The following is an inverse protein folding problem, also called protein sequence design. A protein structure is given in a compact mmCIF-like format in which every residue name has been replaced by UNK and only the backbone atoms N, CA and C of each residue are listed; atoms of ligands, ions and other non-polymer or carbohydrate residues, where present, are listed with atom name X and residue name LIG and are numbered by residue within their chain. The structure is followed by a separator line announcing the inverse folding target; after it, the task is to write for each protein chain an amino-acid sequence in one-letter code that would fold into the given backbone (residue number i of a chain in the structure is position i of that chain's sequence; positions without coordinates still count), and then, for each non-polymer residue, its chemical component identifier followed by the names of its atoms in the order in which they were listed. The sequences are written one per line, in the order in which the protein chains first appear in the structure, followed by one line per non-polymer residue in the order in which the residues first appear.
data_IF_457923383535
#
_entry.id   IF_457923383535
#
_cell.length_a   1.000
_cell.length_b   1.000
_cell.length_c   1.000
_cell.angle_alpha   90.00
_cell.angle_beta   90.00
_cell.angle_gamma   90.00
#
_symmetry.space_group_name_H-M   'P 1'
#
loop_
_entity.id
_entity.type
_entity.pdbx_description
1 polymer ?
#
# COMPACT_ATOMS: atom_id res chain seq x y z
N UNK A 1 9.05 17.16 10.16
CA UNK A 1 11.04 17.24 9.24
C UNK A 1 9.91 17.41 7.70
N UNK A 2 10.62 18.07 7.08
CA UNK A 2 9.72 18.19 5.69
C UNK A 2 10.17 17.24 4.59
N UNK A 3 9.69 16.27 3.93
CA UNK A 3 9.96 15.47 2.74
C UNK A 3 10.66 16.25 2.26
N UNK A 4 11.93 16.51 2.21
CA UNK A 4 12.59 17.29 0.67
C UNK A 4 12.73 16.60 -0.06
N UNK A 5 12.64 15.14 -0.35
CA UNK A 5 13.17 14.16 -1.10
C UNK A 5 12.46 13.12 -1.18
N UNK A 6 12.01 12.42 -2.04
CA UNK A 6 11.62 10.84 -2.28
C UNK A 6 9.89 10.36 -0.94
N UNK A 7 9.67 9.02 -1.84
CA UNK A 7 8.26 9.00 -1.06
C UNK A 7 8.57 8.67 0.48
N UNK A 8 7.77 8.03 1.02
CA UNK A 8 8.07 7.97 2.40
C UNK A 8 8.91 6.44 2.70
N UNK A 9 9.35 5.29 1.75
CA UNK A 9 10.73 4.70 2.09
C UNK A 9 11.43 5.01 1.63
N UNK A 10 12.08 6.72 1.33
CA UNK A 10 13.53 6.78 0.44
C UNK A 10 13.11 6.37 -1.04
N UNK A 11 12.34 5.82 -1.76
CA UNK A 11 12.58 5.27 -3.05
C UNK A 11 11.93 6.81 -3.55
N UNK A 12 11.99 6.70 -5.25
CA UNK A 12 11.30 7.60 -6.08
C UNK A 12 11.62 7.05 -7.51
N UNK A 13 10.48 7.60 -7.97
CA UNK A 13 9.66 7.29 -9.56
C UNK A 13 11.00 8.51 -10.70
N UNK A 14 11.26 7.72 -11.60
CA UNK A 14 12.22 8.21 -12.46
C UNK A 14 12.33 7.63 -14.03
N UNK A 15 12.86 8.40 -14.82
CA UNK A 15 12.67 7.92 -16.19
C UNK A 15 14.18 7.35 -16.54
N UNK A 16 14.32 6.32 -16.93
CA UNK A 16 16.14 5.72 -17.53
C UNK A 16 15.84 5.72 -18.97
N UNK A 17 16.56 6.24 -19.81
CA UNK A 17 16.81 5.57 -21.34
C UNK A 17 17.73 4.34 -21.18
N UNK A 18 17.25 3.79 -21.78
CA UNK A 18 17.78 2.67 -22.83
C UNK A 18 17.64 2.40 -24.25
N UNK A 19 18.82 2.44 -24.88
CA UNK A 19 18.15 2.31 -25.99
C UNK A 19 17.54 3.42 -26.90
N UNK A 20 16.33 2.77 -27.66
CA UNK A 20 15.03 3.74 -28.21
C UNK A 20 13.81 4.16 -26.90
N UNK A 21 14.30 3.18 -25.78
CA UNK A 21 12.87 3.06 -24.81
C UNK A 21 12.97 4.01 -23.79
N UNK A 22 12.06 4.61 -23.04
CA UNK A 22 12.49 5.66 -21.95
C UNK A 22 11.46 4.46 -21.05
N UNK A 23 12.27 3.58 -19.74
CA UNK A 23 11.81 3.63 -18.81
C UNK A 23 11.24 3.90 -17.57
N UNK A 24 9.92 3.30 -17.00
CA UNK A 24 9.77 4.54 -15.96
C UNK A 24 9.90 3.41 -15.02
N UNK A 25 10.65 4.01 -13.98
CA UNK A 25 11.65 3.10 -12.78
C UNK A 25 11.68 3.65 -11.37
N UNK A 26 11.33 2.89 -10.38
CA UNK A 26 11.34 3.09 -9.01
C UNK A 26 12.84 2.90 -8.55
N UNK A 27 13.51 3.99 -8.07
CA UNK A 27 14.87 3.56 -7.71
C UNK A 27 15.24 3.80 -5.99
N UNK A 28 15.87 3.61 -5.44
CA UNK A 28 16.62 4.25 -4.36
C UNK A 28 17.90 4.66 -3.84
N UNK A 29 18.20 5.69 -3.24
CA UNK A 29 19.70 5.72 -3.01
C UNK A 29 20.22 5.20 -1.22
N UNK A 30 20.81 4.23 -1.77
CA UNK A 30 21.71 3.67 -0.50
C UNK A 30 23.03 3.23 -0.97
N UNK A 31 23.70 4.04 0.43
CA UNK A 31 25.30 4.11 0.43
C UNK A 31 25.79 5.10 -0.43
N UNK A 32 25.43 5.41 -1.19
CA UNK A 32 25.65 6.91 -2.26
C UNK A 32 25.31 6.12 -3.70
N UNK A 33 25.16 4.69 -3.74
CA UNK A 33 24.69 4.20 -4.68
C UNK A 33 23.10 4.29 -5.15
N UNK A 34 23.23 3.83 -6.64
CA UNK A 34 21.56 3.68 -6.79
C UNK A 34 20.80 2.10 -7.15
N UNK A 35 20.01 2.05 -6.41
CA UNK A 35 19.20 0.65 -6.77
C UNK A 35 17.98 0.53 -7.90
N UNK A 36 17.95 -0.24 -8.21
CA UNK A 36 16.59 -0.52 -9.25
C UNK A 36 15.92 -1.28 -8.06
N UNK A 37 14.52 -0.24 -7.87
CA UNK A 37 13.39 -1.02 -6.99
C UNK A 37 12.71 -1.79 -7.89
N UNK A 38 11.85 -1.39 -8.63
CA UNK A 38 11.22 -1.77 -9.84
C UNK A 38 10.88 -0.88 -11.18
N UNK A 39 9.85 -1.76 -11.71
CA UNK A 39 9.60 -0.94 -13.36
C UNK A 39 8.85 -1.31 -13.41
N UNK A 40 7.82 -0.29 -13.61
CA UNK A 40 6.64 -0.05 -14.01
C UNK A 40 6.25 -0.49 -15.95
N UNK A 41 7.25 0.25 -16.35
CA UNK A 41 6.64 0.01 -18.18
C UNK A 41 7.66 1.11 -19.13
N UNK A 42 7.71 1.03 -19.93
CA UNK A 42 8.50 1.81 -21.14
C UNK A 42 7.12 2.52 -22.15
N UNK A 43 8.38 3.50 -22.31
CA UNK A 43 7.64 4.79 -23.86
C UNK A 43 8.66 4.87 -24.81
N UNK A 44 8.57 5.05 -25.84
CA UNK A 44 9.06 5.18 -27.07
C UNK A 44 8.99 6.97 -27.00
N UNK A 45 8.48 7.46 -25.98
CA UNK A 45 8.65 9.29 -26.01
C UNK A 45 9.02 9.49 -24.59
N UNK A 46 10.44 10.56 -24.38
CA UNK A 46 10.34 10.75 -22.90
C UNK A 46 9.42 11.59 -22.37
N UNK A 47 8.54 12.70 -22.75
CA UNK A 47 7.70 12.81 -22.29
C UNK A 47 6.32 12.28 -21.43
N UNK A 48 6.14 11.36 -22.23
CA UNK A 48 4.79 10.47 -21.92
C UNK A 48 5.75 9.47 -20.24
N UNK A 49 6.83 9.10 -20.60
CA UNK A 49 7.30 8.12 -19.49
C UNK A 49 7.38 9.34 -18.17
N UNK A 50 7.83 10.47 -18.40
CA UNK A 50 8.22 11.31 -17.38
C UNK A 50 6.50 11.60 -16.60
N UNK A 51 5.65 11.88 -17.61
CA UNK A 51 4.33 12.02 -17.34
C UNK A 51 3.71 10.99 -16.02
N UNK A 52 3.96 9.65 -16.79
CA UNK A 52 3.48 8.38 -15.90
C UNK A 52 4.37 8.65 -14.75
N UNK A 53 6.12 8.31 -14.97
CA UNK A 53 6.59 8.61 -13.06
C UNK A 53 6.21 10.01 -12.60
N UNK A 54 5.55 11.41 -12.56
CA UNK A 54 5.16 11.91 -11.85
C UNK A 54 3.95 11.58 -11.35
N UNK A 55 2.90 10.63 -12.34
CA UNK A 55 1.71 10.58 -11.81
C UNK A 55 1.55 9.01 -10.99
N UNK A 56 2.85 8.36 -11.40
CA UNK A 56 3.17 7.27 -10.29
C UNK A 56 3.69 8.38 -8.55
N UNK A 57 5.24 8.98 -9.19
CA UNK A 57 5.01 9.58 -7.51
C UNK A 57 4.10 10.58 -6.85
N UNK A 58 2.75 10.82 -7.47
CA UNK A 58 1.67 11.88 -6.70
C UNK A 58 1.36 10.54 -5.92
N UNK A 59 0.29 9.53 -6.68
CA UNK A 59 -0.27 8.76 -6.36
C UNK A 59 0.35 7.82 -5.09
N UNK A 60 1.77 7.46 -5.21
CA UNK A 60 2.43 7.27 -3.66
C UNK A 60 2.76 8.09 -2.45
N UNK A 61 2.80 9.46 -3.32
CA UNK A 61 3.05 10.50 -2.38
C UNK A 61 1.51 10.77 -1.28
N UNK A 62 1.04 10.68 -1.64
CA UNK A 62 -0.86 10.57 -1.32
C UNK A 62 -1.02 9.47 -0.52
N UNK A 63 -0.66 8.32 -1.02
CA UNK A 63 -0.94 7.05 -0.32
C UNK A 63 -0.03 7.21 1.48
N UNK A 64 1.24 7.29 1.22
CA UNK A 64 1.90 7.65 2.29
C UNK A 64 1.49 8.57 2.97
N UNK A 65 1.09 10.09 3.17
CA UNK A 65 0.51 11.25 3.68
C UNK A 65 -0.54 10.50 4.26
N UNK A 66 -1.44 9.74 3.89
CA UNK A 66 -2.85 9.08 3.58
C UNK A 66 -3.00 7.94 5.07
N UNK A 67 -1.96 7.61 4.93
CA UNK A 67 -0.87 5.97 5.85
C UNK A 67 -0.53 7.08 7.06
N UNK A 68 0.14 8.15 6.87
CA UNK A 68 0.48 9.08 8.47
C UNK A 68 -0.96 9.79 9.18
N UNK A 69 -1.45 10.53 8.35
CA UNK A 69 -2.81 10.86 8.58
C UNK A 69 -3.47 10.33 9.25
N UNK A 70 -3.84 9.16 9.11
CA UNK A 70 -5.15 7.32 9.31
C UNK A 70 -3.66 7.72 11.20
N UNK A 71 -2.81 7.26 11.04
CA UNK A 71 -1.86 6.92 12.45
C UNK A 71 -1.74 7.74 13.57
N UNK A 72 -1.75 9.08 13.04
CA UNK A 72 -1.76 10.28 13.81
C UNK A 72 -3.23 10.42 14.12
N UNK A 73 -3.99 10.38 13.46
CA UNK A 73 -5.57 10.29 13.85
C UNK A 73 -5.91 9.29 15.23
N UNK A 74 -5.27 8.29 14.70
CA UNK A 74 -5.39 7.09 15.87
C UNK A 74 -4.80 7.21 17.28
N UNK A 75 -3.39 7.88 17.30
CA UNK A 75 -2.76 8.02 18.21
C UNK A 75 -3.35 9.52 18.88
N UNK A 76 -3.99 10.21 18.43
CA UNK A 76 -4.49 11.52 19.07
C UNK A 76 -6.07 10.56 19.76
N UNK A 77 -6.88 9.90 19.39
CA UNK A 77 -8.49 9.51 19.69
C UNK A 77 -7.54 8.44 21.10
N UNK A 78 -6.37 7.86 20.85
CA UNK A 78 -5.71 6.98 21.99
C UNK A 78 -5.26 7.69 23.22
N UNK A 79 -4.82 9.13 23.22
CA UNK A 79 -4.57 10.03 23.69
C UNK A 79 -5.86 10.57 24.33
N UNK A 80 -7.26 11.00 23.64
CA UNK A 80 -8.01 11.42 24.38
C UNK A 80 -8.53 10.67 25.21
N UNK A 81 -8.35 9.38 24.99
CA UNK A 81 -9.39 7.72 25.69
C UNK A 81 -10.88 7.71 24.93
N UNK A 82 -10.41 8.21 23.14
CA UNK A 82 -11.48 7.58 22.52
C UNK A 82 -10.54 6.28 21.51
N UNK A 83 -9.44 5.90 22.06
CA UNK A 83 -9.33 5.04 21.48
C UNK A 83 -9.76 3.94 20.59
N UNK A 84 -9.93 3.08 19.56
CA UNK A 84 -10.88 1.99 19.46
C UNK A 84 -10.05 0.78 20.69
N UNK A 85 -11.32 0.41 21.37
CA UNK A 85 -11.64 -0.56 22.24
C UNK A 85 -11.20 -1.48 22.11
N UNK A 86 -10.46 -2.52 22.44
CA UNK A 86 -9.88 -3.93 22.07
C UNK A 86 -11.44 -4.45 21.89
N UNK A 87 -11.47 -5.05 20.76
CA UNK A 87 -12.52 -6.18 20.45
C UNK A 87 -12.69 -7.33 20.95
N UNK A 88 -13.23 -7.69 21.87
CA UNK A 88 -12.96 -9.07 22.58
C UNK A 88 -12.92 -10.39 22.05
N UNK A 89 -11.90 -11.02 21.98
CA UNK A 89 -11.85 -12.26 21.18
C UNK A 89 -13.24 -12.41 21.10
N UNK A 90 -13.71 -13.36 19.88
CA UNK A 90 -14.40 -14.40 19.77
C UNK A 90 -14.71 -15.40 20.49
N UNK A 91 -15.73 -15.86 21.66
CA UNK A 91 -16.44 -16.75 22.38
C UNK A 91 -15.47 -18.20 21.43
N UNK A 92 -14.40 -19.08 21.73
CA UNK A 92 -13.85 -20.29 21.20
C UNK A 92 -15.72 -21.03 20.70
N UNK A 93 -15.43 -21.17 19.49
CA UNK A 93 -16.69 -22.58 19.15
C UNK A 93 -16.52 -23.60 19.93
N UNK A 94 -17.77 -24.10 20.39
CA UNK A 94 -17.78 -25.35 21.20
C UNK A 94 -17.11 -26.57 20.06
N UNK A 95 -16.69 -27.63 20.67
CA UNK A 95 -16.23 -28.47 19.78
C UNK A 95 -17.09 -28.90 19.01
N UNK A 96 -16.69 -29.47 17.71
CA UNK A 96 -17.54 -30.00 16.65
C UNK A 96 -18.29 -30.88 16.55
N UNK A 97 -18.32 -32.03 18.27
CA UNK A 97 -19.26 -32.87 18.66
C UNK A 97 -20.27 -32.24 19.40
N UNK A 98 -19.85 -30.84 19.73
CA UNK A 98 -21.36 -30.45 20.85
C UNK A 98 -22.45 -29.33 19.62
N UNK A 99 -21.49 -29.08 18.33
CA UNK A 99 -22.71 -28.38 17.51
C UNK A 99 -23.75 -29.44 16.78
N UNK A 100 -25.02 -28.76 16.73
CA UNK A 100 -25.97 -29.15 15.69
C UNK A 100 -25.27 -30.17 14.84
N UNK A 101 -25.95 -31.41 14.63
CA UNK A 101 -25.72 -31.67 13.15
C UNK A 101 -26.12 -30.94 12.22
N UNK A 102 -25.47 -30.66 11.48
CA UNK A 102 -25.95 -29.79 10.15
C UNK A 102 -26.91 -30.48 9.38
N UNK A 103 -28.17 -28.99 9.15
CA UNK A 103 -29.08 -29.26 9.08
C UNK A 103 -29.62 -29.32 8.13
N UNK A 104 -29.20 -30.91 7.45
CA UNK A 104 -29.62 -30.69 5.70
C UNK A 104 -31.13 -29.93 5.55
N UNK A 105 -30.21 -28.77 4.79
CA UNK A 105 -31.41 -27.79 4.10
C UNK A 105 -32.02 -29.02 2.76
N UNK A 106 -33.16 -29.27 3.33
CA UNK A 106 -33.82 -30.45 1.91
C UNK A 106 -33.71 -29.53 0.78
N UNK A 107 -33.09 -30.15 -0.17
CA UNK A 107 -33.49 -29.71 -1.55
C UNK A 107 -34.85 -29.70 -1.82
N UNK A 108 -35.05 -28.32 -2.47
CA UNK A 108 -36.48 -28.17 -3.03
C UNK A 108 -36.68 -29.39 -3.98
N UNK A 109 -37.93 -29.94 -3.57
CA UNK A 109 -38.79 -30.93 -4.52
C UNK A 109 -39.39 -29.80 -5.51
N UNK A 110 -38.84 -30.39 -7.13
CA UNK A 110 -39.29 -29.74 -7.99
C UNK A 110 -40.84 -29.84 -8.57
#
# INVERSE_FOLDING_TARGET
MAYRNYTADGSYWTVRKQGSIYWVARMRRVNGSYEWLDTWGGYERAGAAAGAAAQLAYNQAREDVLKELVGTLHTALDGAGLGALPTPAPVRPPDRSQLPAAVELDEPED
#
